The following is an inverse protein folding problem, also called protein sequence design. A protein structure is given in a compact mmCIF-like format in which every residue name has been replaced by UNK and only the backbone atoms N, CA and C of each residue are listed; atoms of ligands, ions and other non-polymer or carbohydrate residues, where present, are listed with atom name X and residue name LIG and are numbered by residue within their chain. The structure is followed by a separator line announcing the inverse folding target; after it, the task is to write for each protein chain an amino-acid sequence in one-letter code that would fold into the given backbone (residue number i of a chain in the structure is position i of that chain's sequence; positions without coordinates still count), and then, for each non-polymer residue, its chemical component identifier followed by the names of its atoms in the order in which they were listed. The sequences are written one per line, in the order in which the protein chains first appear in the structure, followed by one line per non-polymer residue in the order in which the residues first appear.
data_IF_649515057979
#
_entry.id   IF_649515057979
#
_cell.length_a   1.000
_cell.length_b   1.000
_cell.length_c   1.000
_cell.angle_alpha   90.00
_cell.angle_beta   90.00
_cell.angle_gamma   90.00
#
_symmetry.space_group_name_H-M   'P 1'
#
loop_
_entity.id
_entity.type
_entity.pdbx_description
1 polymer ?
#
# COMPACT_ATOMS: atom_id res chain seq x y z
N UNK A 1 8.45 -13.75 0.32
CA UNK A 1 9.74 -14.73 0.40
C UNK A 1 10.39 -13.90 1.61
N UNK A 2 11.54 -14.35 2.02
CA UNK A 2 12.11 -13.73 3.52
C UNK A 2 13.83 -13.95 2.72
N UNK A 3 14.72 -13.12 2.37
CA UNK A 3 15.78 -13.00 2.06
C UNK A 3 16.66 -13.07 3.26
N UNK A 4 17.98 -13.79 2.84
CA UNK A 4 19.15 -14.16 4.22
C UNK A 4 19.30 -12.84 4.97
N UNK A 5 18.96 -11.47 4.56
CA UNK A 5 19.14 -10.36 5.14
C UNK A 5 17.64 -9.99 5.78
N UNK A 6 16.67 -10.65 5.61
CA UNK A 6 14.89 -10.72 6.70
C UNK A 6 14.61 -9.77 6.27
N UNK A 7 14.81 -9.67 4.92
CA UNK A 7 14.05 -8.66 4.47
C UNK A 7 12.66 -9.52 3.57
N UNK A 8 11.00 -9.27 3.25
CA UNK A 8 9.94 -9.38 3.25
C UNK A 8 10.24 -8.98 1.48
N UNK A 9 9.96 -9.83 0.92
CA UNK A 9 10.09 -9.54 -0.60
C UNK A 9 8.59 -10.42 -1.09
N UNK A 10 7.78 -9.67 -1.51
CA UNK A 10 6.20 -9.75 -2.35
C UNK A 10 7.25 -9.65 -3.65
N UNK A 11 6.80 -10.39 -4.43
CA UNK A 11 7.01 -9.97 -6.37
C UNK A 11 5.53 -10.39 -6.72
N UNK A 12 5.09 -9.98 -7.64
CA UNK A 12 3.33 -9.96 -8.43
C UNK A 12 3.74 -9.37 -9.44
N UNK A 13 2.92 -10.12 -10.86
CA UNK A 13 2.83 -9.14 -11.87
C UNK A 13 4.14 -8.60 -12.87
N UNK A 14 5.31 -9.14 -12.28
CA UNK A 14 6.79 -8.77 -12.69
C UNK A 14 7.33 -7.64 -12.08
N UNK A 15 6.63 -6.84 -11.15
CA UNK A 15 6.52 -5.50 -10.06
C UNK A 15 7.27 -6.85 -8.60
N UNK A 16 8.13 -5.81 -7.82
CA UNK A 16 8.56 -6.39 -6.79
C UNK A 16 8.45 -4.98 -5.07
N UNK A 17 8.15 -5.23 -4.22
CA UNK A 17 7.49 -5.08 -3.04
C UNK A 17 8.43 -5.59 -2.01
N UNK A 18 9.39 -4.91 -1.21
CA UNK A 18 9.97 -4.79 -0.44
C UNK A 18 9.87 -4.40 1.08
N UNK A 19 10.25 -5.12 2.34
CA UNK A 19 10.10 -4.09 3.31
C UNK A 19 10.99 -4.56 4.26
N UNK A 20 11.96 -3.65 5.02
CA UNK A 20 13.15 -4.23 5.39
C UNK A 20 13.29 -2.91 6.77
N UNK A 21 13.98 -3.89 7.32
CA UNK A 21 14.91 -2.85 8.97
C UNK A 21 15.30 -1.66 7.41
N UNK A 22 15.84 -0.13 8.21
CA UNK A 22 16.15 0.27 7.87
C UNK A 22 17.63 -0.12 7.63
N UNK A 23 18.41 0.35 6.68
CA UNK A 23 20.22 -0.17 6.51
C UNK A 23 21.08 1.18 7.34
N UNK A 24 20.77 2.07 7.67
CA UNK A 24 21.23 2.72 8.70
C UNK A 24 20.90 2.67 10.05
N UNK A 25 20.25 1.54 10.45
CA UNK A 25 19.92 1.35 11.86
C UNK A 25 18.97 2.13 12.19
N UNK A 26 19.09 3.82 12.02
CA UNK A 26 18.00 4.28 12.31
C UNK A 26 16.41 3.99 12.71
N UNK A 27 15.38 4.36 12.97
CA UNK A 27 13.70 3.91 13.29
C UNK A 27 13.33 4.00 11.91
N UNK A 28 12.57 3.25 11.41
CA UNK A 28 11.69 3.28 10.11
C UNK A 28 10.91 4.35 10.24
N UNK A 29 10.90 5.24 9.25
CA UNK A 29 9.89 6.57 9.44
C UNK A 29 9.04 6.54 7.62
N UNK A 30 7.95 7.22 7.63
CA UNK A 30 7.29 7.69 6.62
C UNK A 30 7.72 8.73 5.83
N UNK A 31 7.76 8.56 4.13
CA UNK A 31 8.05 9.85 4.11
C UNK A 31 6.55 10.72 3.86
N UNK A 32 6.74 11.73 4.42
CA UNK A 32 5.52 12.79 3.64
C UNK A 32 5.46 13.24 2.49
N UNK A 33 4.21 12.73 2.36
CA UNK A 33 4.00 13.28 0.92
C UNK A 33 4.02 11.76 -0.16
N UNK A 34 4.75 11.36 0.36
CA UNK A 34 4.91 9.95 -0.40
C UNK A 34 3.97 9.15 -0.32
N UNK A 35 3.00 7.91 -1.53
CA UNK A 35 2.70 6.91 -1.03
C UNK A 35 3.75 5.88 -2.71
N UNK A 36 2.61 4.25 -2.00
CA UNK A 36 2.99 3.52 -2.73
C UNK A 36 1.88 2.86 -2.86
N UNK A 37 1.65 2.96 -4.73
CA UNK A 37 0.37 2.50 -5.10
C UNK A 37 0.55 1.07 -5.60
N UNK A 38 -0.45 0.34 -5.25
CA UNK A 38 -1.42 -1.27 -5.88
C UNK A 38 -2.06 -1.15 -7.39
N UNK A 39 -1.52 -1.75 -8.28
CA UNK A 39 -2.72 -1.98 -8.94
C UNK A 39 -3.32 -3.56 -8.49
N UNK A 40 -4.86 -3.32 -8.79
CA UNK A 40 -5.96 -4.15 -8.65
C UNK A 40 -6.24 -4.39 -9.80
N UNK A 41 -7.36 -5.32 -10.31
CA UNK A 41 -8.23 -6.33 -10.90
C UNK A 41 -9.57 -5.75 -11.04
N UNK A 42 -9.99 -5.28 -9.62
CA UNK A 42 -11.21 -4.88 -9.83
C UNK A 42 -11.80 -3.83 -8.66
N UNK A 43 -12.64 -2.83 -8.70
CA UNK A 43 -12.82 -2.80 -7.20
C UNK A 43 -12.92 -3.14 -5.77
N UNK A 44 -13.57 -4.61 -5.94
CA UNK A 44 -14.03 -5.36 -4.76
C UNK A 44 -12.55 -5.47 -4.34
N UNK A 45 -11.32 -5.82 -5.51
CA UNK A 45 -9.88 -6.18 -4.69
C UNK A 45 -9.31 -5.03 -3.97
N UNK A 46 -9.46 -4.05 -4.73
CA UNK A 46 -9.49 -3.06 -3.41
C UNK A 46 -9.85 -2.99 -2.80
N UNK A 47 -11.60 -2.57 -2.26
CA UNK A 47 -12.27 -2.95 -1.35
C UNK A 47 -11.47 -4.03 -0.30
N UNK A 48 -11.45 -5.49 -0.70
CA UNK A 48 -11.01 -6.99 0.01
C UNK A 48 -9.42 -5.83 0.41
N UNK A 49 -8.35 -5.39 -0.40
CA UNK A 49 -7.38 -5.42 0.21
C UNK A 49 -7.57 -4.13 0.95
N UNK A 50 -8.13 -3.26 1.32
CA UNK A 50 -8.29 -2.07 2.52
C UNK A 50 -9.11 -3.13 3.47
N UNK A 51 -9.74 -3.77 3.38
CA UNK A 51 -10.47 -4.79 4.70
C UNK A 51 -9.04 -5.93 5.75
N UNK A 52 -8.49 -6.25 4.95
CA UNK A 52 -7.43 -7.13 4.87
C UNK A 52 -6.36 -6.44 5.63
N UNK A 53 -5.67 -4.89 5.59
CA UNK A 53 -4.89 -3.85 5.51
C UNK A 53 -5.36 -3.58 7.18
N UNK A 54 -6.39 -3.49 7.13
CA UNK A 54 -7.12 -3.05 8.62
C UNK A 54 -7.09 -3.97 9.93
N UNK A 55 -7.88 -5.55 9.45
CA UNK A 55 -7.46 -6.61 10.46
C UNK A 55 -6.28 -6.13 10.34
N UNK A 56 -4.94 -6.34 9.62
CA UNK A 56 -4.08 -6.59 9.92
C UNK A 56 -3.33 -5.60 10.56
N UNK A 57 -3.63 -4.17 11.02
CA UNK A 57 -3.21 -3.53 12.01
C UNK A 57 -2.50 -2.45 11.42
N UNK A 58 -2.93 -2.03 10.24
CA UNK A 58 -3.37 -1.10 9.08
C UNK A 58 -4.33 0.21 9.74
N UNK A 59 -4.51 1.33 9.62
CA UNK A 59 -5.14 2.36 9.61
C UNK A 59 -5.57 3.18 8.57
N UNK A 60 -7.19 3.57 8.64
CA UNK A 60 -7.56 3.86 7.16
C UNK A 60 -7.30 5.41 7.41
N UNK A 61 -7.18 5.60 6.04
CA UNK A 61 -7.12 7.41 5.45
C UNK A 61 -8.15 8.40 5.68
N UNK A 62 -8.08 8.99 5.02
CA UNK A 62 -8.69 10.46 5.16
C UNK A 62 -10.35 10.33 4.50
N UNK A 63 -9.98 9.78 3.31
CA UNK A 63 -11.56 8.89 2.64
C UNK A 63 -11.59 7.42 2.79
N UNK A 64 -13.13 7.25 2.32
CA UNK A 64 -13.17 5.57 2.54
C UNK A 64 -12.99 5.04 0.78
N UNK A 65 -12.32 3.97 0.66
CA UNK A 65 -12.50 3.13 -0.77
C UNK A 65 -13.78 4.13 -1.55
N UNK A 66 -13.08 4.07 -2.64
CA UNK A 66 -13.89 4.80 -3.85
C UNK A 66 -13.84 5.61 -5.32
N UNK A 67 -14.43 5.53 -6.04
CA UNK A 67 -14.11 6.54 -6.94
C UNK A 67 -14.17 7.48 -6.76
N UNK A 68 -12.67 8.36 -7.44
CA UNK A 68 -12.42 9.56 -7.67
C UNK A 68 -12.11 9.95 -8.81
N UNK A 69 -12.52 10.99 -9.46
CA UNK A 69 -12.17 11.68 -10.39
C UNK A 69 -11.42 12.76 -10.63
N UNK A 70 -10.40 12.82 -11.80
CA UNK A 70 -9.11 13.36 -11.60
C UNK A 70 -8.43 13.72 -13.09
N UNK A 71 -7.50 14.13 -12.99
CA UNK A 71 -6.63 14.55 -14.35
C UNK A 71 -6.62 12.85 -14.90
N UNK A 72 -6.46 12.21 -14.29
CA UNK A 72 -5.99 10.41 -14.90
C UNK A 72 -6.97 10.39 -15.21
N UNK A 73 -8.94 10.59 -15.10
CA UNK A 73 -9.89 9.44 -15.41
C UNK A 73 -10.32 9.65 -14.04
N UNK A 74 -11.56 8.18 -14.30
CA UNK A 74 -11.89 7.96 -13.24
C UNK A 74 -11.14 6.73 -12.38
N UNK A 75 -10.57 6.73 -11.00
CA UNK A 75 -10.30 5.60 -10.65
C UNK A 75 -10.74 5.49 -9.34
N UNK A 76 -10.71 3.99 -9.30
CA UNK A 76 -11.10 3.12 -7.91
C UNK A 76 -10.16 3.33 -7.00
N UNK A 77 -10.44 4.12 -5.99
CA UNK A 77 -8.84 4.07 -4.93
C UNK A 77 -9.22 3.85 -3.42
N UNK A 78 -8.46 2.78 -2.85
CA UNK A 78 -8.14 2.85 -1.30
C UNK A 78 -7.40 2.87 -0.79
N UNK A 79 -7.19 3.37 0.16
CA UNK A 79 -5.92 4.01 1.02
C UNK A 79 -5.94 3.88 2.25
N UNK A 80 -4.41 3.21 2.66
CA UNK A 80 -4.23 2.98 4.36
C UNK A 80 -2.91 3.64 4.68
N UNK A 81 -2.30 3.44 5.64
CA UNK A 81 -1.64 3.85 6.27
C UNK A 81 -1.02 1.76 6.78
N UNK A 82 -0.26 1.95 6.60
CA UNK A 82 0.32 0.75 7.42
C UNK A 82 1.34 0.79 8.68
N UNK A 83 1.77 -0.13 9.59
CA UNK A 83 1.58 0.23 10.96
C UNK A 83 3.15 0.70 11.17
N UNK A 84 3.85 1.15 10.15
CA UNK A 84 5.06 2.06 10.35
C UNK A 84 4.90 3.43 9.78
N UNK A 85 3.48 3.85 9.82
CA UNK A 85 2.91 4.91 8.87
C UNK A 85 2.99 5.27 7.27
N UNK A 86 3.65 4.41 6.43
CA UNK A 86 3.17 4.31 5.54
C UNK A 86 2.25 4.26 4.47
N UNK A 87 2.47 5.43 3.54
CA UNK A 87 0.22 5.63 2.91
C UNK A 87 1.01 4.33 1.72
N UNK A 88 -0.03 3.88 1.64
CA UNK A 88 -0.33 2.39 0.54
C UNK A 88 -1.83 2.65 0.17
N UNK A 89 -1.68 3.06 -1.60
CA UNK A 89 -3.12 3.24 -2.12
C UNK A 89 -3.05 1.80 -2.67
N UNK A 90 -4.43 1.04 -3.14
CA UNK A 90 -4.77 -0.06 -3.89
C UNK A 90 -5.69 1.21 -4.90
N UNK A 91 -4.97 0.96 -5.98
CA UNK A 91 -5.51 1.32 -7.26
C UNK A 91 -6.32 0.61 -8.31
N UNK A 92 -7.61 0.52 -9.13
CA UNK A 92 -8.30 0.63 -10.38
C UNK A 92 -8.72 1.31 -11.08
N UNK A 93 -8.32 0.86 -12.57
CA UNK A 93 -8.65 2.19 -13.66
C UNK A 93 -9.35 1.15 -14.72
#
# INVERSE_FOLDING_TARGET
MVDDLGRLIYMHDGAMFMVTKPIDGEAACHANGGTIGFKMASPEQADAWHAAGLAAGGSTCEDPPGIREGAFGKLYLAYLRDPAGNKLCALYR
#
